data_IF_323664809529
#
_entry.id   IF_323664809529
#
_cell.length_a   1.000
_cell.length_b   1.000
_cell.length_c   1.000
_cell.angle_alpha   90.00
_cell.angle_beta   90.00
_cell.angle_gamma   90.00
#
_symmetry.space_group_name_H-M   'P 1'
#
loop_
_entity.id
_entity.type
_entity.pdbx_description
1 polymer ?
#
# COMPACT_ATOMS: atom_id res chain seq x y z
N UNK A 1 35.21 -73.62 -0.65
CA UNK A 1 35.11 -72.55 -0.75
C UNK A 1 33.82 -72.22 0.51
N UNK A 2 33.69 -71.00 0.83
CA UNK A 2 33.01 -70.22 1.40
C UNK A 2 31.99 -70.13 0.64
N UNK A 3 30.74 -70.07 1.72
CA UNK A 3 30.49 -69.06 2.15
C UNK A 3 29.40 -69.55 3.34
N UNK A 4 28.88 -68.73 4.61
CA UNK A 4 28.50 -69.09 5.59
C UNK A 4 26.89 -68.28 5.57
N UNK A 5 25.72 -68.21 6.03
CA UNK A 5 24.65 -67.64 6.30
C UNK A 5 23.66 -66.97 6.48
N UNK A 6 22.30 -67.27 6.31
CA UNK A 6 21.28 -66.65 7.46
C UNK A 6 20.46 -65.69 6.37
N UNK A 7 19.21 -65.75 6.45
CA UNK A 7 17.94 -65.18 5.92
C UNK A 7 17.80 -63.72 7.62
N UNK A 8 16.84 -63.27 7.43
CA UNK A 8 16.35 -62.01 6.68
C UNK A 8 16.55 -60.89 7.04
N UNK A 9 17.21 -60.26 7.37
CA UNK A 9 17.10 -58.84 8.19
C UNK A 9 15.29 -57.75 7.79
N UNK A 10 15.30 -57.27 8.65
CA UNK A 10 14.17 -56.43 8.58
C UNK A 10 14.00 -55.38 8.30
N UNK A 11 12.18 -54.94 7.11
CA UNK A 11 11.95 -53.67 6.51
C UNK A 11 12.85 -52.60 7.75
N UNK A 12 13.10 -51.68 6.39
CA UNK A 12 13.85 -50.37 6.99
C UNK A 12 13.25 -49.93 5.87
N UNK A 13 11.64 -49.31 6.17
CA UNK A 13 11.22 -47.54 4.92
C UNK A 13 11.77 -46.72 4.99
N UNK A 14 13.17 -46.59 4.91
CA UNK A 14 13.85 -44.98 4.70
C UNK A 14 13.02 -44.11 4.10
N UNK A 15 12.23 -43.29 4.83
CA UNK A 15 11.46 -41.88 4.21
C UNK A 15 12.75 -41.34 3.95
N UNK A 16 12.97 -40.77 2.78
CA UNK A 16 13.60 -39.92 2.01
C UNK A 16 12.66 -39.12 2.01
N UNK A 17 12.72 -38.34 2.90
CA UNK A 17 12.12 -37.03 2.80
C UNK A 17 12.83 -35.59 1.63
N UNK A 18 12.69 -35.85 0.68
CA UNK A 18 12.71 -34.84 0.19
C UNK A 18 12.49 -33.52 0.73
N UNK A 19 13.77 -32.74 1.35
CA UNK A 19 13.70 -31.33 1.50
C UNK A 19 13.79 -30.43 0.11
N UNK A 20 12.53 -30.48 -0.54
CA UNK A 20 12.37 -29.68 -0.88
C UNK A 20 12.81 -28.08 0.11
N UNK A 21 13.47 -27.46 0.03
CA UNK A 21 13.76 -26.12 1.25
C UNK A 21 13.61 -25.12 -0.19
N UNK A 22 12.18 -24.92 -0.23
CA UNK A 22 11.68 -24.06 -1.18
C UNK A 22 12.20 -22.48 0.05
N UNK A 23 13.01 -22.17 -0.11
CA UNK A 23 13.39 -20.62 0.36
C UNK A 23 12.24 -19.94 -0.25
N UNK A 24 11.34 -19.40 1.13
CA UNK A 24 10.50 -18.41 0.88
C UNK A 24 11.40 -17.18 1.68
N UNK A 25 12.07 -16.62 0.48
CA UNK A 25 12.27 -15.14 1.38
C UNK A 25 11.11 -14.53 1.72
N UNK A 26 11.50 -14.19 3.07
CA UNK A 26 10.87 -13.28 3.42
C UNK A 26 10.71 -12.14 2.79
N UNK A 27 10.11 -11.31 1.88
CA UNK A 27 10.37 -10.19 1.77
C UNK A 27 10.65 -8.53 2.68
N UNK A 28 11.51 -8.25 2.32
CA UNK A 28 12.02 -7.30 3.44
C UNK A 28 11.08 -6.37 3.65
N UNK A 29 11.52 -5.43 4.62
CA UNK A 29 10.24 -4.69 5.59
C UNK A 29 10.35 -3.29 4.65
N UNK A 30 9.18 -2.76 4.14
CA UNK A 30 8.79 -1.50 3.18
C UNK A 30 8.45 -1.16 4.15
N UNK A 31 9.39 0.04 3.98
CA UNK A 31 8.33 1.78 4.09
C UNK A 31 9.27 2.84 3.79
N UNK A 32 8.75 4.23 3.85
CA UNK A 32 9.35 5.61 3.79
C UNK A 32 8.33 6.96 3.34
N UNK A 33 7.85 7.10 3.83
CA UNK A 33 6.74 8.57 4.11
C UNK A 33 6.49 9.93 4.29
N UNK A 34 6.02 10.78 3.17
CA UNK A 34 5.11 12.04 3.81
C UNK A 34 4.19 12.33 3.56
N UNK A 35 3.63 12.07 5.14
CA UNK A 35 2.42 12.44 5.36
C UNK A 35 1.60 13.46 4.62
N UNK A 36 2.02 14.29 4.59
CA UNK A 36 1.47 15.42 4.13
C UNK A 36 0.88 15.34 2.58
N UNK A 37 1.67 14.53 1.67
CA UNK A 37 1.46 14.20 0.25
C UNK A 37 0.26 13.31 0.11
N UNK A 38 0.14 12.03 0.68
CA UNK A 38 -1.19 11.10 0.71
C UNK A 38 -2.45 11.90 1.29
N UNK A 39 -1.94 12.74 2.19
CA UNK A 39 -3.84 13.59 2.52
C UNK A 39 -3.53 14.12 1.36
N UNK A 40 -3.09 15.23 1.06
CA UNK A 40 -3.50 15.67 0.06
C UNK A 40 -4.08 15.17 -1.71
N UNK A 41 -3.59 13.93 -1.89
CA UNK A 41 -3.47 13.16 -2.97
C UNK A 41 -5.27 12.32 -2.55
N UNK A 42 -5.40 11.89 -1.63
CA UNK A 42 -6.80 11.33 -1.10
C UNK A 42 -7.44 12.14 -1.15
N UNK A 43 -7.39 13.78 -0.98
CA UNK A 43 -8.42 14.71 -0.59
C UNK A 43 -8.52 15.30 -1.60
N UNK A 44 -8.03 15.06 -2.54
CA UNK A 44 -8.11 15.36 -4.28
C UNK A 44 -8.76 14.59 -4.83
N UNK A 45 -8.50 13.25 -4.74
CA UNK A 45 -9.46 11.81 -4.58
C UNK A 45 -10.94 11.47 -4.76
N UNK A 46 -11.32 12.22 -3.58
CA UNK A 46 -12.78 11.45 -2.88
C UNK A 46 -13.54 13.01 -3.10
N UNK A 47 -14.70 12.52 -3.95
CA UNK A 47 -15.48 13.64 -4.39
C UNK A 47 -16.51 14.32 -3.19
N UNK A 48 -16.31 15.85 -2.92
CA UNK A 48 -16.78 16.39 -1.99
C UNK A 48 -18.05 16.27 -1.67
N UNK A 49 -18.90 16.09 -2.87
CA UNK A 49 -20.27 15.36 -2.87
C UNK A 49 -20.80 14.23 -2.24
N UNK A 50 -19.92 13.54 -2.57
CA UNK A 50 -20.20 11.99 -2.09
C UNK A 50 -19.46 11.39 -0.96
N UNK A 51 -18.28 11.88 -0.10
CA UNK A 51 -17.49 11.62 0.91
C UNK A 51 -17.79 12.77 2.11
N UNK A 52 -18.17 12.48 2.86
CA UNK A 52 -18.58 14.28 4.09
C UNK A 52 -16.83 14.31 4.91
N UNK A 53 -16.33 15.41 4.86
CA UNK A 53 -15.42 15.97 5.99
C UNK A 53 -15.05 14.65 6.86
N UNK A 54 -16.12 14.60 7.92
CA UNK A 54 -16.15 13.26 8.79
C UNK A 54 -15.18 11.80 8.48
N UNK A 55 -16.08 11.56 7.07
CA UNK A 55 -15.21 10.26 6.74
C UNK A 55 -14.08 10.50 6.36
N UNK A 56 -13.60 11.90 5.49
CA UNK A 56 -12.50 11.59 4.85
C UNK A 56 -11.65 11.88 6.06
N UNK A 57 -11.73 12.75 7.48
CA UNK A 57 -11.15 12.30 8.68
C UNK A 57 -10.57 10.96 8.57
N UNK A 58 -11.51 9.95 9.07
CA UNK A 58 -11.35 8.56 9.24
C UNK A 58 -10.86 8.12 8.21
N UNK A 59 -10.53 8.22 6.98
CA UNK A 59 -9.78 7.65 5.75
C UNK A 59 -8.57 8.29 5.86
N UNK A 60 -8.09 9.07 6.19
CA UNK A 60 -7.01 9.33 6.10
C UNK A 60 -6.19 8.99 7.83
N UNK A 61 -6.63 9.03 8.70
CA UNK A 61 -6.34 8.38 10.04
C UNK A 61 -7.32 7.86 10.87
N UNK A 62 -7.10 6.71 11.08
CA UNK A 62 -8.49 5.68 12.25
C UNK A 62 -7.70 4.71 12.80
N UNK A 63 -8.45 4.20 13.44
CA UNK A 63 -8.10 2.72 14.48
C UNK A 63 -7.46 1.69 13.27
N UNK A 64 -6.71 1.31 13.87
CA UNK A 64 -5.89 -0.40 13.34
C UNK A 64 -7.33 -1.46 13.52
N UNK A 65 -7.34 -2.32 12.41
CA UNK A 65 -6.09 -2.85 11.56
C UNK A 65 -6.05 -1.40 10.00
N UNK A 66 -7.20 -0.51 10.29
CA UNK A 66 -6.85 0.44 9.08
C UNK A 66 -6.05 1.53 9.12
N UNK A 67 -5.48 1.69 10.01
CA UNK A 67 -4.82 3.00 9.88
C UNK A 67 -4.28 4.39 9.01
N UNK A 68 -5.70 4.67 8.23
CA UNK A 68 -5.75 5.41 7.16
C UNK A 68 -4.51 5.57 6.27
N UNK A 69 -4.76 6.52 5.12
CA UNK A 69 -4.18 7.13 4.30
C UNK A 69 -2.91 7.44 4.57
N UNK A 70 -2.63 8.67 5.44
CA UNK A 70 -2.06 9.09 6.07
C UNK A 70 -1.35 8.38 7.38
N UNK A 71 -2.24 7.60 8.03
CA UNK A 71 -1.55 7.05 9.42
C UNK A 71 -1.18 5.51 8.89
N UNK A 72 -0.97 5.39 7.76
CA UNK A 72 -0.02 3.92 7.10
C UNK A 72 0.95 4.35 7.49
N UNK A 73 1.66 5.94 6.63
CA UNK A 73 2.94 6.33 6.93
C UNK A 73 3.53 6.25 8.36
N UNK A 74 2.87 6.09 9.10
CA UNK A 74 2.81 5.68 10.75
C UNK A 74 3.27 4.50 11.10
N UNK A 75 2.75 3.21 10.27
CA UNK A 75 3.15 1.95 10.93
C UNK A 75 4.07 1.56 9.87
N UNK A 76 4.99 2.21 9.49
CA UNK A 76 6.09 2.19 8.53
C UNK A 76 6.56 0.32 8.62
N UNK A 77 6.64 -0.31 9.96
CA UNK A 77 6.64 -1.75 10.13
C UNK A 77 5.88 -2.78 9.17
N UNK A 78 4.73 -2.09 8.93
CA UNK A 78 3.62 -2.95 8.68
C UNK A 78 3.79 -3.28 6.83
N UNK A 79 4.98 -3.80 6.41
CA UNK A 79 4.95 -4.25 5.21
C UNK A 79 3.86 -4.34 4.39
N UNK A 80 2.50 -4.75 5.28
CA UNK A 80 1.38 -5.17 4.17
C UNK A 80 0.96 -3.44 3.60
N UNK A 81 1.39 -2.90 4.04
CA UNK A 81 0.59 -1.15 3.89
C UNK A 81 1.58 -1.12 2.20
N UNK A 82 2.59 -1.25 2.74
CA UNK A 82 3.35 -0.44 1.36
C UNK A 82 4.09 -1.42 0.76
N UNK A 83 4.14 -0.91 -1.22
CA UNK A 83 4.49 -1.29 -2.13
C UNK A 83 6.05 -1.51 -2.44
N UNK A 84 7.03 -1.32 -1.25
CA UNK A 84 8.54 -0.98 -1.63
C UNK A 84 8.74 -2.33 -1.69
N UNK A 85 10.23 -2.79 -2.18
CA UNK A 85 10.74 -3.97 -1.69
C UNK A 85 9.92 -5.07 -2.55
N UNK A 86 10.04 -5.09 -3.71
CA UNK A 86 9.42 -5.57 -5.32
C UNK A 86 9.99 -5.87 -6.35
N UNK A 87 11.00 -6.99 -6.83
CA UNK A 87 11.84 -6.52 -7.66
C UNK A 87 11.29 -6.39 -9.00
N UNK A 88 10.31 -7.01 -9.07
CA UNK A 88 9.46 -7.24 -10.68
C UNK A 88 7.62 -7.54 -10.33
N UNK A 89 7.24 -7.00 -11.46
CA UNK A 89 5.40 -6.90 -11.62
C UNK A 89 4.62 -8.54 -10.71
N UNK A 90 5.45 -9.38 -10.74
CA UNK A 90 4.70 -10.19 -9.64
C UNK A 90 5.03 -10.45 -8.01
N UNK A 91 6.08 -9.59 -7.66
CA UNK A 91 6.29 -8.98 -6.45
C UNK A 91 5.07 -8.14 -5.94
N UNK A 92 5.10 -6.94 -6.78
CA UNK A 92 4.37 -6.14 -6.41
C UNK A 92 2.42 -6.52 -6.48
N UNK A 93 2.59 -7.34 -7.45
CA UNK A 93 0.98 -7.99 -7.44
C UNK A 93 0.55 -8.69 -6.18
N UNK A 94 1.72 -9.04 -5.49
CA UNK A 94 1.67 -10.45 -4.13
C UNK A 94 1.55 -9.04 -3.00
N UNK A 95 2.27 -7.76 -2.98
CA UNK A 95 2.08 -7.06 -2.22
C UNK A 95 0.84 -6.02 -1.97
N UNK A 96 -0.04 -6.15 -3.33
CA UNK A 96 -1.03 -5.41 -3.20
C UNK A 96 -2.49 -6.40 -3.01
N UNK A 97 -1.68 -7.91 -3.35
CA UNK A 97 -2.59 -8.72 -2.87
C UNK A 97 -2.69 -8.92 -1.17
N UNK A 98 -1.39 -8.59 -0.89
CA UNK A 98 -1.62 -8.70 0.64
C UNK A 98 -2.68 -7.71 1.45
N UNK A 99 -2.23 -6.68 1.02
CA UNK A 99 -2.90 -5.31 1.32
C UNK A 99 -4.69 -5.20 1.54
N UNK A 100 -4.83 -5.99 0.43
CA UNK A 100 -6.29 -6.14 -0.15
C UNK A 100 -6.84 -7.21 0.68
N UNK A 101 -6.40 -8.71 0.87
CA UNK A 101 -6.47 -9.73 2.18
C UNK A 101 -6.62 -8.86 3.11
N UNK A 102 -5.98 -8.29 3.79
CA UNK A 102 -6.13 -7.60 5.38
C UNK A 102 -7.07 -6.74 5.55
N UNK A 103 -7.24 -5.65 4.09
CA UNK A 103 -8.13 -4.61 4.72
C UNK A 103 -9.47 -4.55 3.69
N UNK A 104 -9.51 -5.08 2.85
CA UNK A 104 -10.79 -5.89 2.37
C UNK A 104 -12.12 -6.24 3.12
N UNK A 105 -11.60 -7.32 3.85
CA UNK A 105 -12.42 -8.03 5.10
C UNK A 105 -12.68 -6.98 6.01
N UNK A 106 -12.04 -6.32 6.50
CA UNK A 106 -12.38 -4.90 7.37
C UNK A 106 -12.95 -3.71 6.47
N UNK A 107 -13.16 -3.94 5.58
CA UNK A 107 -13.81 -2.69 4.79
C UNK A 107 -15.62 -3.35 4.89
N UNK A 108 -15.62 -4.10 4.33
CA UNK A 108 -16.68 -4.87 4.29
C UNK A 108 -17.77 -5.29 5.56
N UNK A 109 -16.77 -6.04 6.55
CA UNK A 109 -17.16 -6.55 8.03
C UNK A 109 -18.15 -5.18 8.74
N UNK A 110 -16.84 -3.93 8.76
CA UNK A 110 -17.40 -3.09 9.52
C UNK A 110 -18.04 -1.73 8.60
N UNK A 111 -18.42 -1.99 7.52
CA UNK A 111 -19.84 -1.32 6.63
C UNK A 111 -20.75 -2.38 6.89
N UNK A 112 -21.05 -3.19 7.57
CA UNK A 112 -23.00 -3.76 8.04
C UNK A 112 -23.33 -2.74 8.92
N UNK A 113 -24.90 -2.67 8.21
CA UNK A 113 -25.48 -2.29 9.08
C UNK A 113 -26.28 -3.11 10.06
N UNK A 114 -26.06 -2.76 11.21
CA UNK A 114 -27.09 -2.62 12.74
C UNK A 114 -28.34 -1.87 12.57
N UNK A 115 -29.50 -1.71 11.81
CA UNK A 115 -30.18 -0.32 11.36
C UNK A 115 -29.68 0.79 10.67
N UNK A 116 -28.84 1.71 11.02
CA UNK A 116 -28.64 2.60 10.82
C UNK A 116 -27.05 3.10 11.16
N UNK A 117 -26.38 1.90 11.50
CA UNK A 117 -25.23 2.46 12.32
C UNK A 117 -24.44 1.24 11.64
N UNK A 118 -23.18 1.70 11.46
CA UNK A 118 -22.27 0.48 10.78
C UNK A 118 -21.60 0.06 12.16
N UNK A 119 -21.07 -1.15 11.94
CA UNK A 119 -20.41 -2.60 12.88
C UNK A 119 -19.27 -1.99 13.57
N UNK A 120 -18.66 -1.31 12.27
CA UNK A 120 -17.29 -0.41 12.77
C UNK A 120 -16.78 0.18 11.26
N UNK A 121 -17.67 1.54 11.62
CA UNK A 121 -17.55 2.32 10.75
C UNK A 121 -16.30 3.78 10.60
N UNK A 122 -15.74 3.78 11.81
CA UNK A 122 -14.01 4.05 11.91
C UNK A 122 -13.43 3.63 10.97
N UNK A 123 -13.01 1.96 11.38
CA UNK A 123 -12.42 0.83 11.37
C UNK A 123 -12.10 0.69 9.88
N UNK A 124 -13.71 0.73 8.84
CA UNK A 124 -14.01 0.06 7.59
C UNK A 124 -13.16 1.34 6.78
N UNK A 125 -13.95 2.90 7.00
CA UNK A 125 -13.05 4.35 6.41
C UNK A 125 -11.39 3.23 6.83
N UNK A 126 -10.68 3.86 8.18
CA UNK A 126 -9.43 3.51 8.25
C UNK A 126 -8.89 2.53 6.87
N UNK A 127 -9.36 1.21 7.07
CA UNK A 127 -8.75 0.23 6.53
C UNK A 127 -8.92 0.53 4.89
N UNK A 128 -10.12 1.37 3.99
CA UNK A 128 -10.31 1.88 2.81
C UNK A 128 -9.18 2.66 2.77
N UNK A 129 -8.91 3.70 3.92
CA UNK A 129 -7.48 4.25 3.59
C UNK A 129 -6.24 4.05 3.49
N UNK A 130 -6.17 2.84 4.06
CA UNK A 130 -4.99 2.25 4.02
C UNK A 130 -4.79 1.41 2.27
N UNK A 131 -5.85 0.75 1.77
CA UNK A 131 -6.13 0.40 0.25
C UNK A 131 -5.69 1.66 -0.82
N UNK A 132 -5.79 3.09 -0.21
CA UNK A 132 -5.67 3.90 -0.80
C UNK A 132 -4.23 4.66 -0.51
N UNK A 133 -3.71 4.45 0.36
CA UNK A 133 -2.53 4.49 0.42
C UNK A 133 -1.44 3.26 -0.24
N UNK A 134 -2.10 2.49 -0.49
CA UNK A 134 -0.89 1.29 -1.40
C UNK A 134 -1.01 1.37 -2.57
N UNK A 135 -2.49 2.22 -3.20
CA UNK A 135 -1.73 2.78 -3.95
C UNK A 135 -1.42 3.90 -4.91
N UNK A 136 -1.05 4.66 -3.49
CA UNK A 136 -0.66 5.90 -3.73
C UNK A 136 1.06 5.74 -3.98
N UNK A 137 1.48 4.70 -2.71
CA UNK A 137 3.22 3.95 -2.99
C UNK A 137 3.05 3.14 -4.48
N UNK A 138 2.63 2.84 -4.96
CA UNK A 138 2.63 1.93 -6.30
C UNK A 138 3.38 3.30 -7.14
N UNK A 139 2.58 4.79 -6.96
CA UNK A 139 2.98 5.51 -8.40
C UNK A 139 4.06 6.05 -7.35
N UNK A 140 4.42 6.29 -6.29
CA UNK A 140 5.55 7.68 -5.38
C UNK A 140 6.72 5.96 -5.66
N UNK A 141 6.68 5.17 -5.31
CA UNK A 141 7.74 3.79 -5.25
C UNK A 141 8.16 3.13 -6.14
N UNK A 142 7.04 3.05 -7.56
CA UNK A 142 7.62 2.29 -8.56
C UNK A 142 8.63 3.05 -9.24
N UNK A 143 9.07 2.50 -10.60
CA UNK A 143 9.18 3.21 -11.61
C UNK A 143 8.90 3.40 -13.06
N UNK A 144 7.14 2.72 -12.52
CA UNK A 144 6.21 3.61 -13.29
C UNK A 144 5.86 4.56 -14.31
N UNK A 145 6.07 5.49 -13.40
CA UNK A 145 6.31 7.20 -13.94
C UNK A 145 7.35 7.31 -14.59
N UNK A 146 8.23 6.76 -14.32
CA UNK A 146 9.83 6.99 -14.80
C UNK A 146 9.58 6.59 -16.53
N UNK A 147 8.51 5.34 -16.84
CA UNK A 147 8.18 4.68 -18.15
C UNK A 147 7.63 5.80 -18.53
N UNK A 148 6.04 6.20 -18.12
CA UNK A 148 4.95 7.25 -18.29
C UNK A 148 6.09 7.91 -19.15
N UNK A 149 7.18 8.64 -18.65
CA UNK A 149 7.96 9.93 -19.08
C UNK A 149 8.80 9.59 -20.00
N UNK A 150 9.36 8.29 -20.05
CA UNK A 150 10.27 7.30 -21.52
C UNK A 150 9.46 7.50 -22.66
N UNK A 151 8.08 6.71 -22.51
CA UNK A 151 7.52 6.39 -23.33
C UNK A 151 6.46 7.82 -24.37
N UNK A 152 6.42 9.14 -22.96
CA UNK A 152 5.70 10.27 -23.72
C UNK A 152 4.44 10.29 -23.36
N UNK A 153 3.78 9.38 -22.60
CA UNK A 153 2.32 8.89 -22.20
C UNK A 153 2.18 9.49 -20.67
N UNK A 154 2.18 10.98 -20.36
CA UNK A 154 2.10 11.26 -18.77
C UNK A 154 0.65 11.22 -18.61
N UNK A 155 -0.58 10.45 -19.00
CA UNK A 155 -1.67 10.32 -19.06
C UNK A 155 -2.27 8.99 -18.38
N UNK A 156 -0.80 7.99 -18.73
CA UNK A 156 -0.89 6.99 -18.65
C UNK A 156 -0.50 6.26 -17.21
N UNK A 157 -2.66 5.89 -17.17
CA UNK A 157 -2.42 4.99 -15.61
C UNK A 157 -2.16 3.41 -15.80
N UNK A 158 -1.70 3.40 -14.71
CA UNK A 158 -1.18 1.53 -14.25
C UNK A 158 -2.12 1.17 -14.55
N UNK A 159 -2.72 -0.36 -15.08
CA UNK A 159 -3.27 -1.85 -14.78
C UNK A 159 -3.88 -1.43 -13.03
N UNK A 160 -4.84 -2.03 -12.70
CA UNK A 160 -5.60 -2.19 -11.54
C UNK A 160 -4.41 -3.16 -10.40
N UNK A 161 -4.06 -2.88 -9.52
CA UNK A 161 -3.43 -3.53 -8.25
C UNK A 161 -4.48 -4.07 -7.41
N UNK A 162 -5.64 -3.74 -7.59
CA UNK A 162 -7.19 -3.92 -7.07
C UNK A 162 -8.27 -4.38 -7.31
N UNK A 163 -9.13 -4.81 -7.09
CA UNK A 163 -9.35 -6.14 -6.43
C UNK A 163 -8.10 -6.99 -6.67
N UNK A 164 -7.85 -7.19 -7.98
CA UNK A 164 -7.06 -8.15 -8.87
C UNK A 164 -6.10 -7.38 -9.44
N UNK A 165 -4.58 -8.01 -9.42
CA UNK A 165 -3.76 -7.91 -10.29
C UNK A 165 -3.09 -8.86 -10.89
N UNK A 166 -2.67 -8.20 -12.15
CA UNK A 166 -2.01 -9.52 -12.89
C UNK A 166 -0.50 -8.91 -13.42
N UNK A 167 0.25 -9.66 -13.40
CA UNK A 167 1.59 -8.66 -13.65
C UNK A 167 1.64 -9.11 -14.82
N UNK A 168 1.07 -9.52 -16.03
CA UNK A 168 1.37 -9.72 -17.25
C UNK A 168 0.88 -8.22 -17.82
N UNK A 169 0.46 -7.33 -17.32
CA UNK A 169 -0.11 -6.49 -18.24
C UNK A 169 0.25 -5.34 -17.73
N UNK A 170 2.15 -5.15 -16.48
CA UNK A 170 2.95 -4.18 -16.68
C UNK A 170 4.34 -4.61 -17.41
N UNK A 171 4.84 -3.64 -17.45
CA UNK A 171 6.22 -4.07 -18.42
C UNK A 171 7.16 -4.71 -17.13
N UNK A 172 7.78 -5.62 -18.27
CA UNK A 172 8.46 -6.90 -17.58
C UNK A 172 9.61 -5.99 -16.36
N UNK A 173 10.22 -5.15 -16.36
CA UNK A 173 11.34 -4.21 -15.57
C UNK A 173 10.69 -2.75 -14.70
N UNK A 174 9.21 -3.43 -14.17
CA UNK A 174 8.64 -2.80 -13.48
C UNK A 174 9.12 -3.20 -11.80
N UNK A 175 9.56 -2.45 -11.00
CA UNK A 175 9.51 -2.73 -9.49
C UNK A 175 9.91 -1.68 -9.20
N UNK A 176 9.99 -1.53 -7.64
CA UNK A 176 10.02 -0.53 -6.72
C UNK A 176 11.10 -0.63 -5.70
N UNK A 177 11.48 0.48 -5.30
CA UNK A 177 12.53 0.72 -4.55
C UNK A 177 13.08 0.11 -3.08
N UNK A 178 14.18 -0.80 -3.03
CA UNK A 178 14.49 -1.07 -2.08
C UNK A 178 14.71 -0.21 -0.46
N UNK A 179 13.59 -0.79 0.46
CA UNK A 179 14.21 -0.24 1.43
C UNK A 179 14.25 -1.29 2.93
N UNK A 180 14.59 -0.87 3.99
CA UNK A 180 14.57 -1.67 5.22
C UNK A 180 15.06 -0.65 6.26
N UNK A 181 14.25 -0.38 7.53
CA UNK A 181 13.98 0.24 9.04
C UNK A 181 15.60 0.20 9.25
N UNK A 182 16.12 -1.01 9.51
CA UNK A 182 17.79 -1.23 10.00
C UNK A 182 18.76 -0.46 9.53
N UNK A 183 18.15 0.26 8.18
CA UNK A 183 19.23 1.48 7.30
C UNK A 183 18.64 2.51 7.38
N UNK A 184 18.00 3.04 8.45
CA UNK A 184 17.20 4.23 8.52
C UNK A 184 17.63 5.07 9.58
N UNK A 185 18.64 6.40 9.26
CA UNK A 185 19.32 6.60 10.40
C UNK A 185 18.90 8.32 10.34
N UNK A 186 17.54 9.27 9.87
CA UNK A 186 17.35 9.97 9.69
C UNK A 186 16.24 10.20 9.01
N UNK A 187 15.37 11.48 9.43
CA UNK A 187 14.02 11.60 8.46
C UNK A 187 14.45 12.27 7.10
N UNK A 188 13.54 12.21 6.26
CA UNK A 188 12.87 10.82 5.49
C UNK A 188 13.54 9.71 5.55
N UNK A 189 12.89 8.58 6.03
CA UNK A 189 13.55 7.11 6.36
C UNK A 189 14.05 6.65 4.69
N UNK A 190 15.29 6.52 4.67
CA UNK A 190 15.94 6.35 3.11
C UNK A 190 15.79 4.65 2.89
N UNK A 191 16.25 3.93 4.15
CA UNK A 191 15.70 2.56 4.26
C UNK A 191 17.11 1.71 3.65
N UNK A 192 17.96 2.79 2.63
CA UNK A 192 18.92 1.87 1.92
C UNK A 192 20.13 1.55 2.62
N UNK A 193 20.96 0.00 2.16
CA UNK A 193 22.20 -0.08 3.02
C UNK A 193 23.01 1.18 2.05
N UNK A 194 24.00 1.18 2.68
CA UNK A 194 25.62 2.38 2.39
C UNK A 194 26.28 2.01 0.90
N UNK A 195 26.11 0.50 0.63
CA UNK A 195 26.56 0.00 -0.44
C UNK A 195 25.30 0.14 -1.69
N UNK A 196 24.29 0.41 -1.69
CA UNK A 196 23.15 0.18 -2.47
C UNK A 196 22.52 -0.71 -2.25
N UNK A 197 21.58 -1.06 -2.62
CA UNK A 197 20.58 -2.02 -2.46
C UNK A 197 20.91 -3.68 -2.97
N UNK A 198 20.79 -4.43 -2.11
CA UNK A 198 20.99 -5.54 -1.61
C UNK A 198 20.42 -6.66 -3.12
N UNK A 199 21.62 -7.65 -3.56
CA UNK A 199 21.39 -8.12 -4.67
C UNK A 199 19.52 -8.88 -4.83
N UNK A 200 19.22 -8.44 -6.13
CA UNK A 200 17.82 -8.32 -6.46
C UNK A 200 16.93 -7.34 -6.70
N UNK A 201 17.62 -6.39 -6.36
CA UNK A 201 16.68 -5.03 -6.01
C UNK A 201 17.69 -4.49 -6.81
N UNK A 202 17.13 -3.20 -7.89
CA UNK A 202 17.58 -2.53 -8.64
C UNK A 202 18.15 -0.96 -8.40
N UNK A 203 17.17 -0.72 -7.42
CA UNK A 203 17.42 0.92 -7.15
C UNK A 203 16.86 1.18 -5.36
N UNK A 204 17.41 1.93 -4.91
CA UNK A 204 17.13 2.10 -3.21
C UNK A 204 15.65 2.76 -3.45
N UNK A 205 14.86 2.99 -2.38
CA UNK A 205 13.61 3.44 -2.26
C UNK A 205 13.64 5.32 -2.15
N UNK A 206 14.98 5.96 -2.64
CA UNK A 206 15.30 7.35 -2.27
C UNK A 206 15.57 7.59 -3.74
N UNK A 207 16.24 6.83 -4.47
CA UNK A 207 16.08 6.69 -5.43
C UNK A 207 14.78 7.10 -6.74
N UNK A 208 13.56 6.04 -6.26
CA UNK A 208 12.45 6.35 -6.83
C UNK A 208 11.52 7.14 -5.96
N UNK A 209 11.50 7.31 -4.61
CA UNK A 209 10.71 8.38 -3.49
C UNK A 209 10.13 9.44 -4.71
N UNK A 210 8.92 9.18 -4.76
CA UNK A 210 7.92 10.64 -5.82
C UNK A 210 7.12 11.07 -4.57
N UNK A 211 7.22 10.89 -3.10
CA UNK A 211 6.37 11.19 -2.36
C UNK A 211 6.24 12.46 -2.17
N UNK A 212 7.21 13.62 -2.64
CA UNK A 212 7.16 14.92 -2.12
C UNK A 212 7.80 15.28 -3.38
N UNK A 213 7.43 16.84 -3.74
CA UNK A 213 7.98 18.04 -4.54
C UNK A 213 9.51 18.08 -4.06
N UNK A 214 9.78 17.99 -3.04
CA UNK A 214 11.45 17.68 -2.58
C UNK A 214 12.36 16.81 -2.29
N UNK A 215 11.60 15.59 -2.70
CA UNK A 215 12.36 14.18 -2.57
C UNK A 215 13.86 14.28 -3.68
N UNK A 216 14.51 13.92 -3.59
CA UNK A 216 15.68 13.61 -4.77
C UNK A 216 15.33 13.59 -6.20
N UNK A 217 14.14 12.36 -6.32
CA UNK A 217 13.37 12.42 -7.48
C UNK A 217 12.09 13.03 -8.00
N UNK A 218 11.21 13.02 -6.95
CA UNK A 218 9.79 13.80 -6.77
C UNK A 218 10.38 15.68 -7.42
N UNK A 219 11.61 16.33 -7.09
CA UNK A 219 11.80 17.44 -7.50
C UNK A 219 12.58 17.31 -9.06
N UNK A 220 12.47 16.14 -9.22
CA UNK A 220 13.17 16.49 -11.07
C UNK A 220 12.08 16.82 -12.15
N UNK A 221 12.07 18.01 -12.91
CA UNK A 221 11.61 18.51 -14.09
C UNK A 221 11.51 17.36 -14.80
N UNK A 222 10.22 17.36 -15.13
CA UNK A 222 10.11 16.42 -16.62
C UNK A 222 10.07 17.17 -18.18
N UNK A 223 11.41 16.47 -18.58
CA UNK A 223 11.52 16.84 -19.83
C UNK A 223 10.45 17.89 -21.04
N UNK A 224 10.55 19.19 -21.46
CA UNK A 224 9.20 19.26 -22.00
C UNK A 224 7.78 19.52 -21.82
N UNK A 225 7.80 20.02 -20.49
CA UNK A 225 6.82 20.20 -19.38
C UNK A 225 7.03 20.97 -18.16
N UNK A 226 5.96 21.54 -17.57
CA UNK A 226 6.16 21.84 -16.22
C UNK A 226 6.13 20.81 -15.05
N UNK A 227 6.08 20.04 -15.40
CA UNK A 227 5.90 19.50 -13.97
C UNK A 227 6.92 18.70 -13.46
N UNK A 228 6.58 18.30 -12.42
CA UNK A 228 7.92 17.39 -11.81
C UNK A 228 7.61 15.84 -11.72
N UNK A 229 8.06 15.24 -11.55
CA UNK A 229 8.25 13.69 -11.58
C UNK A 229 7.01 13.53 -9.89
N UNK A 230 6.99 14.39 -9.06
CA UNK A 230 6.16 14.66 -7.74
C UNK A 230 4.69 14.78 -8.68
N UNK A 231 4.45 15.53 -9.42
CA UNK A 231 3.04 16.42 -9.74
C UNK A 231 2.46 15.11 -11.27
N UNK A 232 3.59 14.54 -11.51
CA UNK A 232 3.11 13.56 -12.68
C UNK A 232 2.68 12.40 -11.66
N UNK A 233 3.38 11.73 -10.17
CA UNK A 233 2.75 10.49 -9.54
C UNK A 233 1.49 11.00 -8.92
N UNK A 234 1.36 11.95 -8.23
CA UNK A 234 0.55 12.56 -7.75
C UNK A 234 -0.69 12.57 -8.43
N UNK A 235 -0.70 13.52 -9.52
CA UNK A 235 -1.66 13.33 -10.39
C UNK A 235 -1.96 11.93 -10.52
N UNK A 236 -1.60 10.73 -11.29
CA UNK A 236 -1.92 9.69 -11.89
C UNK A 236 -2.36 8.86 -10.32
N UNK A 237 -1.94 9.24 -9.33
CA UNK A 237 -2.02 8.35 -8.19
C UNK A 237 -3.49 9.00 -7.54
N UNK A 238 -3.93 10.36 -8.20
CA UNK A 238 -5.36 10.39 -7.99
C UNK A 238 -5.95 10.21 -8.53
N UNK A 239 -6.21 10.04 -9.80
CA UNK A 239 -6.88 9.29 -10.64
C UNK A 239 -6.86 7.64 -10.39
N UNK A 240 -6.04 7.02 -10.08
CA UNK A 240 -6.17 6.10 -9.63
C UNK A 240 -6.82 5.69 -8.21
N UNK A 241 -6.80 6.32 -7.20
CA UNK A 241 -7.53 6.36 -5.97
C UNK A 241 -9.03 6.96 -6.28
N UNK A 242 -9.73 7.65 -7.53
CA UNK A 242 -10.74 7.95 -7.61
C UNK A 242 -11.42 6.34 -8.51
N UNK A 243 -10.72 5.52 -9.23
CA UNK A 243 -11.11 4.60 -9.23
C UNK A 243 -10.96 3.52 -8.27
N UNK A 244 -10.57 3.57 -7.56
CA UNK A 244 -10.29 2.43 -6.25
C UNK A 244 -11.42 2.88 -5.17
N UNK A 245 -12.01 3.85 -5.45
CA UNK A 245 -12.89 5.12 -4.35
C UNK A 245 -14.66 4.31 -4.83
N UNK A 246 -14.56 4.12 -6.07
CA UNK A 246 -15.59 4.40 -6.83
C UNK A 246 -16.00 2.66 -6.80
N UNK A 247 -14.65 1.81 -6.96
CA UNK A 247 -14.68 0.05 -6.87
C UNK A 247 -14.93 -0.47 -5.44
N UNK A 248 -15.02 0.06 -4.50
CA UNK A 248 -14.46 -0.10 -3.35
C UNK A 248 -16.06 0.10 -2.47
N UNK A 249 -16.75 1.61 -3.20
CA UNK A 249 -18.02 1.71 -3.05
C UNK A 249 -18.89 0.95 -3.27
N UNK A 250 -19.04 0.89 -4.91
CA UNK A 250 -19.70 -0.27 -5.38
C UNK A 250 -19.53 -1.74 -5.02
N UNK A 251 -18.46 -1.76 -4.64
CA UNK A 251 -18.69 -3.09 -3.35
C UNK A 251 -19.38 -3.43 -2.90
N UNK A 252 -19.25 -2.25 -1.84
CA UNK A 252 -19.52 -2.42 -0.53
C UNK A 252 -21.90 -2.33 -0.86
N UNK A 253 -21.91 -1.57 -1.69
CA UNK A 253 -23.34 -1.33 -1.96
C UNK A 253 -23.55 -2.76 -2.75
N UNK A 254 -23.02 -3.34 -3.13
CA UNK A 254 -23.41 -5.01 -3.57
C UNK A 254 -23.58 -5.73 -2.28
N UNK A 255 -22.53 -6.25 -1.94
CA UNK A 255 -22.81 -6.54 -0.35
C UNK A 255 -23.14 -6.40 0.78
N UNK A 256 -23.38 -5.16 1.15
CA UNK A 256 -24.11 -4.64 2.46
C UNK A 256 -25.28 -3.34 2.05
N UNK A 257 -25.20 -3.79 0.93
CA UNK A 257 -26.37 -2.60 0.17
C UNK A 257 -26.39 -1.33 -0.15
N UNK A 258 -27.06 -0.42 -0.48
CA UNK A 258 -26.57 1.25 -0.94
C UNK A 258 -26.42 1.33 0.09
N UNK A 259 -27.16 1.70 1.00
CA UNK A 259 -27.69 2.37 2.37
C UNK A 259 -26.25 2.39 3.15
N UNK A 260 -25.44 1.01 3.49
CA UNK A 260 -24.28 1.24 3.95
C UNK A 260 -23.38 1.52 2.89
N UNK A 261 -23.17 1.64 1.88
CA UNK A 261 -21.86 2.82 1.24
C UNK A 261 -22.08 3.59 1.25
N UNK A 262 -23.27 4.32 1.32
CA UNK A 262 -23.54 5.89 1.77
C UNK A 262 -23.68 5.83 3.41
N UNK A 263 -23.89 5.14 4.17
CA UNK A 263 -23.31 5.47 5.36
C UNK A 263 -21.69 5.63 6.09
N UNK A 264 -21.27 4.84 4.92
CA UNK A 264 -19.74 4.18 5.07
C UNK A 264 -18.94 6.00 4.80
N UNK A 265 -19.58 6.84 3.30
CA UNK A 265 -18.88 7.54 3.00
C UNK A 265 -19.21 9.01 3.15
N UNK A 266 -20.46 9.02 2.98
CA UNK A 266 -21.23 10.76 3.32
C UNK A 266 -21.94 10.58 4.40
N UNK A 267 -21.78 10.20 5.50
CA UNK A 267 -22.47 10.70 6.87
C UNK A 267 -21.05 10.25 7.72
N UNK A 268 -20.15 9.61 7.52
CA UNK A 268 -19.14 9.45 8.91
C UNK A 268 -19.16 8.74 10.14
N UNK A 269 -18.62 8.37 11.22
CA UNK A 269 -19.04 8.11 12.93
C UNK A 269 -18.31 8.81 13.41
N UNK A 270 -18.59 9.03 14.84
CA UNK A 270 -17.77 9.62 15.97
C UNK A 270 -16.43 9.31 15.23
N UNK A 271 -15.60 10.13 15.85
CA UNK A 271 -13.55 10.24 15.58
C UNK A 271 -13.26 9.39 16.51
N UNK A 272 -12.43 8.29 16.34
CA UNK A 272 -11.65 7.43 17.19
C UNK A 272 -10.98 8.37 18.04
N UNK A 273 -10.61 8.07 19.44
CA UNK A 273 -10.04 8.80 20.52
C UNK A 273 -8.02 8.68 19.47
N UNK A 274 -7.64 10.03 19.19
CA UNK A 274 -6.49 10.00 18.88
C UNK A 274 -5.04 9.46 19.95
N UNK A 275 -5.75 9.48 21.29
CA UNK A 275 -5.18 8.96 21.90
C UNK A 275 -4.14 7.45 22.11
N UNK A 276 -5.48 6.16 21.46
CA UNK A 276 -5.51 5.09 20.73
C UNK A 276 -4.82 4.87 19.50
N UNK A 277 -4.03 5.69 18.62
CA UNK A 277 -3.22 6.03 17.31
C UNK A 277 -1.67 5.67 18.46
N UNK A 278 -0.57 4.88 17.98
CA UNK A 278 0.84 5.24 17.77
C UNK A 278 0.95 6.38 17.46
N UNK A 279 2.30 6.80 18.30
CA UNK A 279 2.57 8.63 18.80
C UNK A 279 3.07 8.86 17.25
N UNK A 280 2.15 10.03 16.57
CA UNK A 280 2.96 10.34 14.76
C UNK A 280 3.41 11.40 14.82
N UNK A 281 5.01 11.17 15.37
CA UNK A 281 5.84 12.21 14.68
C UNK A 281 5.52 13.28 13.58
N UNK A 282 5.90 14.75 14.24
CA UNK A 282 5.38 15.56 13.11
C UNK A 282 4.18 15.60 11.80
N UNK A 283 2.86 15.36 12.97
CA UNK A 283 1.92 15.86 12.42
C UNK A 283 2.12 17.43 13.43
N UNK A 284 2.28 18.45 12.36
CA UNK A 284 1.85 19.56 13.37
C UNK A 284 0.32 19.99 13.69
N UNK A 285 0.66 20.02 14.97
CA UNK A 285 -1.00 20.29 15.59
C UNK A 285 -2.45 20.32 14.47
N UNK A 286 -2.93 19.24 14.07
CA UNK A 286 -4.03 19.63 13.01
C UNK A 286 -5.08 21.02 13.78
N UNK A 287 -5.39 21.86 13.62
CA UNK A 287 -5.91 22.30 14.02
C UNK A 287 -7.76 22.22 14.23
N UNK A 288 -7.78 21.56 15.27
CA UNK A 288 -9.46 21.19 15.33
C UNK A 288 -10.27 22.82 15.33
N UNK A 289 -10.52 22.69 14.25
CA UNK A 289 -11.62 23.74 14.24
C UNK A 289 -12.93 23.37 13.64
N UNK A 290 -13.36 22.53 14.72
CA UNK A 290 -14.36 22.11 14.70
C UNK A 290 -15.82 23.11 14.48
N UNK A 291 -15.93 22.93 13.33
CA UNK A 291 -17.31 24.42 12.84
C UNK A 291 -18.20 23.39 11.21
#
# INVERSE_FOLDING_TARGET
MTLTRRHPLGILVAIVASLAALASFGAPPAHAFYVKYHETITRNALPADQVSQLAINQILVGPPPGGGAMGSDVFATDEFRHLDNSINPVDICNRARQAWDVFSPVVLSGSVLNGNVEADGPGARAAFGALLHTQQDFYAHSNWVEENVAIGQLDRLAPPIFPTCNPADFPADLHTGYYNIDFSQQFPLEGCPAGGPPPGFQECHTVLNKDGPHTPRGAQVIPGTSMTMYDLAAKLATEASTNLYTTVRDWVANENGQNAAVQLFQQGGPMPSLNDLPHIPNIPNLPYTGS
#
